data_IF_668362946669
#
_entry.id   IF_668362946669
#
_cell.length_a   1.000
_cell.length_b   1.000
_cell.length_c   1.000
_cell.angle_alpha   90.00
_cell.angle_beta   90.00
_cell.angle_gamma   90.00
#
_symmetry.space_group_name_H-M   'P 1'
#
loop_
_entity.id
_entity.type
_entity.pdbx_description
1 polymer ?
#
# COMPACT_ATOMS: atom_id res chain seq x y z
N UNK A 1 -17.75 9.10 1.64
CA UNK A 1 -17.16 9.58 2.75
C UNK A 1 -16.65 8.16 3.81
N UNK A 2 -17.62 7.63 4.84
CA UNK A 2 -17.05 6.98 5.68
C UNK A 2 -16.61 5.50 5.46
N UNK A 3 -16.94 5.06 4.06
CA UNK A 3 -16.55 3.81 3.03
C UNK A 3 -15.17 4.47 2.66
N UNK A 4 -14.50 5.50 2.03
CA UNK A 4 -13.83 5.98 1.56
C UNK A 4 -12.40 5.92 2.46
N UNK A 5 -12.74 6.64 3.58
CA UNK A 5 -11.77 6.05 4.36
C UNK A 5 -11.50 4.55 4.94
N UNK A 6 -12.46 4.03 5.34
CA UNK A 6 -12.00 2.31 5.43
C UNK A 6 -11.52 1.73 4.10
N UNK A 7 -11.88 1.90 2.98
CA UNK A 7 -11.23 1.31 1.96
C UNK A 7 -9.78 2.17 1.70
N UNK A 8 -9.32 3.37 2.41
CA UNK A 8 -7.72 3.72 2.76
C UNK A 8 -6.90 3.33 3.30
N UNK A 9 -7.50 3.06 4.59
CA UNK A 9 -6.78 1.84 5.64
C UNK A 9 -6.61 0.85 5.18
N UNK A 10 -7.65 0.28 4.64
CA UNK A 10 -8.00 -1.18 3.86
C UNK A 10 -6.32 -1.54 2.76
N UNK A 11 -6.47 -0.69 1.99
CA UNK A 11 -5.38 -0.50 0.79
C UNK A 11 -4.04 -0.01 1.65
N UNK A 12 -3.80 0.92 2.63
CA UNK A 12 -2.75 1.21 2.89
C UNK A 12 -2.20 0.00 4.09
N UNK A 13 -3.09 -0.69 4.68
CA UNK A 13 -2.49 -1.97 5.38
C UNK A 13 -2.10 -3.14 4.18
N UNK A 14 -2.13 -3.00 2.78
CA UNK A 14 -1.77 -3.87 1.94
C UNK A 14 -0.55 -3.30 1.40
N UNK A 15 -0.44 -2.31 1.39
CA UNK A 15 0.87 -1.36 0.71
C UNK A 15 1.90 -1.93 2.15
N UNK A 16 1.31 -1.66 3.15
CA UNK A 16 2.50 -2.14 3.89
C UNK A 16 2.97 -3.70 4.11
N UNK A 17 2.28 -3.93 3.91
CA UNK A 17 2.43 -5.66 3.97
C UNK A 17 3.25 -5.97 2.76
N UNK A 18 3.44 -5.45 1.32
CA UNK A 18 4.22 -5.39 0.65
C UNK A 18 5.67 -4.92 0.70
N UNK A 19 5.93 -3.64 1.00
CA UNK A 19 6.94 -3.38 1.34
C UNK A 19 7.40 -3.91 2.57
N UNK A 20 6.89 -4.55 3.62
CA UNK A 20 7.71 -5.45 4.21
C UNK A 20 8.22 -6.65 3.72
N UNK A 21 7.24 -7.44 2.65
CA UNK A 21 7.92 -8.28 2.14
C UNK A 21 8.84 -7.98 0.64
N UNK A 22 9.05 -6.75 0.38
CA UNK A 22 10.03 -5.89 -0.50
C UNK A 22 11.22 -5.76 0.80
N UNK A 23 10.73 -5.45 1.74
CA UNK A 23 12.21 -5.24 2.55
C UNK A 23 13.10 -6.44 2.92
N UNK A 24 12.25 -7.79 3.28
CA UNK A 24 12.28 -8.72 3.58
C UNK A 24 13.98 -9.89 2.76
N UNK A 25 14.83 -9.84 3.42
CA UNK A 25 15.73 -10.37 2.20
C UNK A 25 15.55 -11.72 2.30
N UNK A 26 14.50 -12.50 2.99
CA UNK A 26 13.77 -13.44 2.84
C UNK A 26 13.04 -13.75 2.15
N UNK A 27 12.61 -13.47 1.12
CA UNK A 27 11.23 -13.04 0.54
C UNK A 27 11.90 -13.76 -1.09
N UNK A 28 10.89 -15.08 -1.25
CA UNK A 28 11.64 -15.66 -3.10
C UNK A 28 11.28 -14.41 -4.20
N UNK A 29 11.93 -14.66 -4.98
CA UNK A 29 11.52 -13.73 -6.37
C UNK A 29 10.22 -13.76 -6.28
N UNK A 30 9.57 -14.55 -6.13
CA UNK A 30 7.59 -14.74 -7.10
C UNK A 30 7.46 -14.15 -5.49
N UNK A 31 7.43 -13.85 -4.59
CA UNK A 31 6.63 -13.12 -3.62
C UNK A 31 6.93 -11.81 -3.43
N UNK A 32 8.51 -11.12 -3.91
CA UNK A 32 8.80 -10.17 -4.53
C UNK A 32 8.07 -9.51 -5.71
N UNK A 33 7.82 -10.17 -6.79
CA UNK A 33 7.17 -9.65 -7.63
C UNK A 33 5.92 -9.58 -7.71
N UNK A 34 4.99 -10.51 -6.52
CA UNK A 34 3.58 -10.58 -6.64
C UNK A 34 3.40 -8.70 -5.68
N UNK A 35 4.02 -8.53 -4.77
CA UNK A 35 3.90 -7.64 -3.88
C UNK A 35 4.41 -6.33 -4.84
N UNK A 36 5.23 -6.47 -5.39
CA UNK A 36 5.40 -5.22 -6.39
C UNK A 36 4.30 -4.94 -7.31
N UNK A 37 3.38 -6.31 -8.18
CA UNK A 37 2.37 -5.79 -8.80
C UNK A 37 0.88 -5.36 -8.10
N UNK A 38 1.20 -6.08 -6.92
CA UNK A 38 0.08 -5.53 -6.13
C UNK A 38 0.05 -4.23 -5.74
N UNK A 39 1.16 -3.67 -5.27
CA UNK A 39 1.77 -2.00 -4.95
C UNK A 39 1.24 -1.29 -5.76
N UNK A 40 1.59 -1.76 -7.09
CA UNK A 40 1.49 -0.56 -8.84
C UNK A 40 -0.13 -0.94 -8.59
N UNK A 41 -1.01 -1.84 -8.66
CA UNK A 41 -2.09 -2.00 -9.17
C UNK A 41 -3.11 -0.99 -8.38
N UNK A 42 -2.43 -0.99 -6.75
CA UNK A 42 -3.01 -0.49 -5.79
C UNK A 42 -3.13 1.30 -5.96
N UNK A 43 -1.50 1.27 -6.08
CA UNK A 43 -1.43 2.91 -6.85
C UNK A 43 -2.24 3.18 -7.91
N UNK A 44 -2.25 2.47 -9.02
CA UNK A 44 -3.17 2.89 -9.97
C UNK A 44 -4.86 2.87 -10.01
N UNK A 45 -5.24 2.08 -8.98
CA UNK A 45 -6.17 2.49 -8.79
C UNK A 45 -6.72 3.75 -7.89
N UNK A 46 -5.84 4.25 -7.36
CA UNK A 46 -5.58 5.96 -7.12
C UNK A 46 -5.25 7.11 -7.46
N UNK A 47 -4.43 6.61 -9.04
CA UNK A 47 -3.89 7.45 -9.54
C UNK A 47 -5.01 8.66 -10.28
N UNK A 48 -6.47 8.04 -10.53
CA UNK A 48 -7.31 9.16 -11.25
C UNK A 48 -7.99 10.11 -10.15
N UNK A 49 -7.59 9.93 -8.48
CA UNK A 49 -7.71 10.85 -7.91
C UNK A 49 -7.13 10.86 -7.02
N UNK A 50 -5.73 12.35 -7.35
CA UNK A 50 -5.16 12.73 -6.39
C UNK A 50 -4.72 12.71 -5.15
N UNK A 51 -6.14 13.56 -4.44
CA UNK A 51 -6.53 13.66 -3.22
C UNK A 51 -6.45 12.19 -2.50
N UNK A 52 -7.41 11.57 -2.89
CA UNK A 52 -7.35 10.15 -2.58
C UNK A 52 -6.09 9.10 -2.52
N UNK A 53 -4.97 9.30 -3.30
CA UNK A 53 -3.97 8.93 -3.75
C UNK A 53 -2.93 9.24 -2.29
N UNK A 54 -2.81 10.86 -2.60
CA UNK A 54 -1.79 11.38 -0.57
C UNK A 54 -2.31 10.86 0.49
N UNK A 55 -3.73 10.39 0.66
CA UNK A 55 -4.33 10.25 1.61
C UNK A 55 -3.84 9.12 2.12
N UNK A 56 -3.89 8.02 0.77
CA UNK A 56 -3.43 6.62 1.00
C UNK A 56 -1.88 6.28 0.99
N UNK A 57 -1.41 7.07 0.69
CA UNK A 57 0.26 7.11 1.09
C UNK A 57 0.72 8.21 2.49
N UNK A 58 -0.27 8.86 2.84
CA UNK A 58 0.05 9.34 4.32
C UNK A 58 -0.16 8.22 5.21
N UNK A 59 -1.09 7.99 4.90
CA UNK A 59 -1.67 6.50 5.89
C UNK A 59 -0.72 5.60 5.51
N UNK A 60 -0.08 5.07 4.56
CA UNK A 60 0.99 3.81 4.72
C UNK A 60 2.25 4.51 5.18
N UNK A 61 2.37 5.80 5.31
CA UNK A 61 3.21 6.55 6.09
C UNK A 61 3.59 6.27 7.54
N UNK A 62 2.14 6.80 7.94
CA UNK A 62 1.89 6.89 9.05
C UNK A 62 1.92 5.28 10.47
N UNK A 63 1.58 4.28 9.38
CA UNK A 63 1.54 2.47 9.72
C UNK A 63 2.75 2.20 9.87
N UNK A 64 3.62 2.93 8.63
CA UNK A 64 5.19 2.31 9.20
C UNK A 64 6.06 3.22 9.87
N UNK A 65 5.68 4.47 10.64
CA UNK A 65 6.39 5.08 11.53
C UNK A 65 5.83 4.08 12.96
N UNK A 66 4.44 4.37 12.95
CA UNK A 66 4.15 3.71 14.45
C UNK A 66 4.32 2.41 14.31
N UNK A 67 4.70 1.98 13.49
CA UNK A 67 5.28 0.20 14.28
C UNK A 67 6.34 0.39 14.23
#
# INVERSE_FOLDING_TARGET
MIKQKKSIEKWAKEIVRCELILQDTHSSQEEVEQATWKQEAIVNLFSHEPDLLFELLSAVEEKMFLE
#
